data_IF_811955605200
#
_entry.id   IF_811955605200
#
_cell.length_a   1.000
_cell.length_b   1.000
_cell.length_c   1.000
_cell.angle_alpha   90.00
_cell.angle_beta   90.00
_cell.angle_gamma   90.00
#
_symmetry.space_group_name_H-M   'P 1'
#
loop_
_entity.id
_entity.type
_entity.pdbx_description
1 polymer ?
#
# COMPACT_ATOMS: atom_id res chain seq x y z
N UNK A 1 -39.81 -10.68 -28.18
CA UNK A 1 -39.04 -9.31 -27.95
C UNK A 1 -37.95 -9.13 -27.10
N UNK A 2 -36.66 -9.44 -28.19
CA UNK A 2 -36.00 -9.08 -27.79
C UNK A 2 -35.03 -7.79 -27.64
N UNK A 3 -34.91 -7.16 -26.74
CA UNK A 3 -34.56 -5.66 -26.72
C UNK A 3 -32.96 -5.53 -26.73
N UNK A 4 -33.13 -4.78 -27.84
CA UNK A 4 -31.41 -4.54 -28.48
C UNK A 4 -30.96 -3.46 -27.13
N UNK A 5 -30.15 -3.81 -26.30
CA UNK A 5 -29.35 -3.40 -24.92
C UNK A 5 -28.38 -2.67 -25.84
N UNK A 6 -28.42 -0.95 -26.06
CA UNK A 6 -27.28 0.10 -26.77
C UNK A 6 -26.45 -0.29 -26.14
N UNK A 7 -25.41 -0.64 -26.98
CA UNK A 7 -23.98 -0.15 -26.19
C UNK A 7 -23.61 0.61 -25.07
N UNK A 8 -24.07 2.27 -25.20
CA UNK A 8 -23.75 2.70 -24.45
C UNK A 8 -24.45 2.26 -23.10
N UNK A 9 -25.46 1.56 -22.97
CA UNK A 9 -25.81 0.73 -21.56
C UNK A 9 -25.08 0.38 -20.59
N UNK A 10 -24.12 -0.75 -21.20
CA UNK A 10 -23.38 -1.06 -21.02
C UNK A 10 -22.04 -0.44 -19.98
N UNK A 11 -21.83 0.07 -20.42
CA UNK A 11 -21.05 1.11 -20.30
C UNK A 11 -21.32 2.01 -19.04
N UNK A 12 -22.30 2.90 -19.15
CA UNK A 12 -23.14 3.27 -17.96
C UNK A 12 -23.28 2.18 -16.98
N UNK A 13 -23.95 0.82 -17.04
CA UNK A 13 -23.32 0.02 -16.11
C UNK A 13 -22.69 -0.19 -15.35
N UNK A 14 -21.24 -0.57 -15.72
CA UNK A 14 -19.64 -0.48 -15.49
C UNK A 14 -19.33 0.82 -14.80
N UNK A 15 -19.98 1.76 -15.29
CA UNK A 15 -18.98 3.11 -14.28
C UNK A 15 -19.81 3.24 -13.08
N UNK A 16 -21.45 3.19 -13.62
CA UNK A 16 -22.37 3.28 -12.27
C UNK A 16 -21.97 2.08 -11.16
N UNK A 17 -21.65 1.27 -11.79
CA UNK A 17 -21.43 -0.47 -10.42
C UNK A 17 -20.09 -0.07 -9.86
N UNK A 18 -19.26 0.75 -10.73
CA UNK A 18 -17.72 0.99 -10.14
C UNK A 18 -18.13 2.35 -9.04
N UNK A 19 -18.76 3.26 -9.10
CA UNK A 19 -19.43 4.45 -8.43
C UNK A 19 -20.09 3.84 -6.94
N UNK A 20 -21.03 3.00 -7.43
CA UNK A 20 -21.66 2.17 -5.93
C UNK A 20 -20.71 1.52 -5.72
N UNK A 21 -20.01 -0.02 -5.96
CA UNK A 21 -18.81 -0.34 -5.10
C UNK A 21 -18.03 0.25 -4.55
N UNK A 22 -17.37 1.42 -5.19
CA UNK A 22 -16.50 2.53 -4.47
C UNK A 22 -16.87 3.10 -3.40
N UNK A 23 -18.16 3.58 -3.26
CA UNK A 23 -18.75 4.16 -2.35
C UNK A 23 -18.82 3.22 -1.10
N UNK A 24 -19.44 1.97 -1.66
CA UNK A 24 -19.76 1.13 -0.60
C UNK A 24 -18.73 0.60 -0.04
N UNK A 25 -17.43 0.44 -0.74
CA UNK A 25 -15.78 0.54 0.15
C UNK A 25 -15.18 1.30 0.62
N UNK A 26 -15.16 2.61 0.60
CA UNK A 26 -14.88 3.83 0.95
C UNK A 26 -15.87 3.78 2.50
N UNK A 27 -16.85 3.49 2.15
CA UNK A 27 -18.16 3.40 3.26
C UNK A 27 -17.79 2.58 4.97
N UNK A 28 -16.59 1.55 4.40
CA UNK A 28 -16.24 0.50 5.19
C UNK A 28 -14.90 1.05 5.40
N UNK A 29 -14.17 1.37 4.96
CA UNK A 29 -12.69 1.79 4.65
C UNK A 29 -12.71 2.94 5.65
N UNK A 30 -13.22 3.75 5.41
CA UNK A 30 -13.20 5.57 5.87
C UNK A 30 -12.80 5.14 7.76
N UNK A 31 -13.83 4.72 8.36
CA UNK A 31 -13.80 4.22 9.89
C UNK A 31 -12.15 3.91 10.07
N UNK A 32 -11.70 3.12 9.67
CA UNK A 32 -10.34 2.53 9.36
C UNK A 32 -9.36 3.65 9.45
N UNK A 33 -9.74 4.67 8.98
CA UNK A 33 -8.28 5.60 8.73
C UNK A 33 -8.91 7.07 9.77
N UNK A 34 -9.74 6.87 10.45
CA UNK A 34 -9.65 7.85 11.83
C UNK A 34 -8.51 8.08 12.72
N UNK A 35 -8.14 9.38 13.20
CA UNK A 35 -6.81 9.63 13.60
C UNK A 35 -6.20 8.80 14.47
N UNK A 36 -7.69 8.36 15.42
CA UNK A 36 -7.53 7.16 16.65
C UNK A 36 -6.58 6.16 16.31
N UNK A 37 -6.80 5.35 15.14
CA UNK A 37 -5.71 4.26 14.23
C UNK A 37 -4.65 5.04 13.09
N UNK A 38 -4.62 6.08 12.90
CA UNK A 38 -3.77 6.61 12.58
C UNK A 38 -2.49 7.05 13.66
N UNK A 39 -2.69 7.23 14.61
CA UNK A 39 -1.91 7.11 16.30
C UNK A 39 -1.28 5.84 16.23
N UNK A 40 -2.33 4.89 16.49
CA UNK A 40 -1.69 3.59 16.54
C UNK A 40 -0.48 2.97 15.30
N UNK A 41 -0.46 4.13 14.15
CA UNK A 41 0.51 3.31 12.94
C UNK A 41 1.47 3.75 13.78
N UNK A 42 2.06 4.75 14.15
CA UNK A 42 3.04 5.81 14.25
C UNK A 42 4.13 4.83 14.92
N UNK A 43 3.98 4.10 15.92
CA UNK A 43 5.11 3.38 16.29
C UNK A 43 5.71 2.14 15.20
N UNK A 44 4.47 1.39 14.16
CA UNK A 44 5.20 0.67 13.57
C UNK A 44 5.85 1.82 12.29
N UNK A 45 5.71 3.16 12.44
CA UNK A 45 6.54 3.74 11.17
C UNK A 45 7.83 3.91 11.61
N UNK A 46 7.66 4.63 12.82
CA UNK A 46 8.80 4.76 13.35
C UNK A 46 9.64 3.31 13.78
N UNK A 47 9.36 2.05 13.79
CA UNK A 47 9.97 1.06 13.93
C UNK A 47 10.52 0.76 12.64
N UNK A 48 9.73 0.70 11.44
CA UNK A 48 10.22 0.43 10.07
C UNK A 48 11.23 1.37 9.32
N UNK A 49 11.14 2.58 10.01
CA UNK A 49 11.91 3.84 9.20
C UNK A 49 13.19 3.70 10.33
N UNK A 50 13.48 3.49 11.19
CA UNK A 50 14.82 3.32 12.19
C UNK A 50 15.73 2.25 11.65
N UNK A 51 14.99 0.94 10.72
CA UNK A 51 15.39 -0.44 9.97
C UNK A 51 15.65 0.48 9.08
N UNK A 52 15.19 1.04 8.55
CA UNK A 52 15.65 1.80 7.17
C UNK A 52 17.11 2.47 7.17
N UNK A 53 16.68 3.45 8.29
CA UNK A 53 18.17 4.37 8.71
C UNK A 53 19.26 3.39 8.94
N UNK A 54 19.36 2.49 9.94
CA UNK A 54 20.32 1.31 10.13
C UNK A 54 20.73 0.68 8.91
N UNK A 55 19.95 0.42 7.66
CA UNK A 55 20.35 -0.04 6.80
C UNK A 55 21.08 0.88 5.72
N UNK A 56 21.07 2.13 5.88
CA UNK A 56 21.41 3.08 4.61
C UNK A 56 22.61 3.73 6.05
N UNK A 57 22.58 3.60 7.16
CA UNK A 57 23.99 3.82 7.91
C UNK A 57 25.00 3.06 7.71
N UNK A 58 24.98 1.62 7.32
CA UNK A 58 26.30 0.18 6.65
C UNK A 58 26.45 1.42 5.62
N UNK A 59 26.14 2.08 4.81
CA UNK A 59 26.68 2.18 3.42
C UNK A 59 27.18 3.60 3.51
N UNK A 60 27.16 4.62 4.79
CA UNK A 60 27.39 6.21 5.21
C UNK A 60 28.97 6.03 4.92
N UNK A 61 29.55 5.96 4.11
CA UNK A 61 31.11 5.87 3.79
C UNK A 61 31.29 7.04 2.97
N UNK A 62 30.33 7.84 2.65
CA UNK A 62 30.72 9.07 1.59
C UNK A 62 30.83 9.10 0.51
N UNK A 63 31.02 7.65 0.13
CA UNK A 63 31.92 6.90 -1.50
C UNK A 63 30.76 6.11 -2.19
N UNK A 64 29.73 5.49 -1.37
CA UNK A 64 28.78 5.38 -1.90
C UNK A 64 27.50 5.30 -2.79
N UNK A 65 27.19 5.78 -3.59
CA UNK A 65 25.77 6.23 -4.19
C UNK A 65 24.34 5.10 -3.95
N UNK A 66 23.52 5.71 -3.46
CA UNK A 66 22.73 4.97 -2.56
C UNK A 66 21.15 5.48 -3.15
N UNK A 67 20.62 4.31 -3.67
CA UNK A 67 19.21 5.01 -4.63
C UNK A 67 18.46 5.01 -3.51
N UNK A 68 18.01 6.12 -3.04
CA UNK A 68 17.00 6.32 -1.82
C UNK A 68 15.55 5.33 -2.30
N UNK A 69 15.30 5.57 -3.70
CA UNK A 69 13.74 5.00 -3.85
C UNK A 69 13.55 3.65 -3.59
N UNK A 70 14.23 3.15 -3.34
CA UNK A 70 14.77 1.37 -3.34
C UNK A 70 14.38 1.37 -1.26
N UNK A 71 15.07 2.06 -0.97
CA UNK A 71 14.77 2.09 0.34
C UNK A 71 13.23 2.41 1.07
N UNK A 72 13.27 3.81 0.48
CA UNK A 72 11.65 4.57 0.67
C UNK A 72 10.49 3.02 -0.18
N UNK A 73 10.73 2.65 -1.46
CA UNK A 73 9.58 2.03 -1.66
C UNK A 73 10.12 1.25 -0.97
N UNK A 74 11.03 0.09 -0.10
CA UNK A 74 10.79 -0.86 0.61
C UNK A 74 9.71 -0.44 2.13
N UNK A 75 10.65 0.11 3.00
CA UNK A 75 10.05 1.14 4.28
C UNK A 75 8.49 1.22 4.18
N UNK A 76 8.17 1.90 2.62
CA UNK A 76 6.33 1.92 2.56
C UNK A 76 5.96 1.30 2.75
N UNK A 77 6.33 0.24 1.57
CA UNK A 77 5.24 -1.04 1.53
C UNK A 77 5.19 -1.98 3.07
N UNK A 78 6.36 -2.06 3.30
CA UNK A 78 6.35 -2.75 4.61
C UNK A 78 5.64 -2.44 5.98
N UNK A 79 5.72 -0.81 6.01
CA UNK A 79 4.39 0.11 6.97
C UNK A 79 3.22 -0.11 6.11
N UNK A 80 2.69 0.43 4.97
CA UNK A 80 1.54 -0.40 4.33
C UNK A 80 0.84 -1.78 4.53
N UNK A 81 1.74 -3.06 4.46
CA UNK A 81 1.56 -4.18 4.64
C UNK A 81 1.29 -4.29 5.95
N UNK A 82 2.19 -3.62 7.11
CA UNK A 82 1.68 -4.35 8.94
C UNK A 82 0.51 -3.57 9.14
N UNK A 83 0.45 -2.00 8.82
CA UNK A 83 -0.95 -1.50 8.81
C UNK A 83 -1.70 -1.88 8.55
N UNK A 84 -2.11 -2.36 7.07
CA UNK A 84 -3.60 -2.92 6.80
C UNK A 84 -4.17 -4.16 6.90
N UNK A 85 -2.98 -5.08 7.00
CA UNK A 85 -2.91 -6.70 7.14
C UNK A 85 -3.01 -7.12 8.77
N UNK A 86 -2.03 -6.35 10.03
CA UNK A 86 -2.47 -6.35 11.51
C UNK A 86 -1.00 -7.27 11.44
N UNK A 87 -0.21 -7.80 10.34
CA UNK A 87 0.55 -8.46 10.67
C UNK A 87 2.26 -7.76 10.66
N UNK A 88 2.94 -8.55 11.32
CA UNK A 88 4.63 -7.77 10.92
C UNK A 88 4.93 -8.59 9.54
N UNK A 89 5.12 -7.66 8.55
CA UNK A 89 5.63 -7.97 7.66
C UNK A 89 7.17 -9.13 7.55
N UNK A 90 7.54 -9.28 8.72
CA UNK A 90 8.90 -10.07 9.53
C UNK A 90 8.10 -11.18 9.10
N UNK A 91 7.21 -11.45 9.45
CA UNK A 91 6.25 -13.12 10.01
C UNK A 91 5.84 -13.73 8.20
N UNK A 92 6.24 -12.49 6.65
CA UNK A 92 5.83 -13.06 5.68
C UNK A 92 6.94 -13.89 5.28
N UNK A 93 6.77 -15.25 5.26
CA UNK A 93 7.62 -16.52 4.19
C UNK A 93 7.55 -15.53 3.13
N UNK A 94 8.54 -15.46 2.24
CA UNK A 94 8.44 -14.57 0.74
C UNK A 94 8.94 -13.21 0.81
N UNK A 95 9.79 -12.38 1.13
CA UNK A 95 10.76 -11.38 1.12
C UNK A 95 10.82 -10.70 -0.22
N UNK A 96 11.22 -11.81 -1.10
CA UNK A 96 11.22 -10.96 -2.46
C UNK A 96 10.16 -11.09 -3.46
N UNK A 97 8.93 -11.39 -3.51
CA UNK A 97 7.67 -11.60 -4.48
C UNK A 97 7.26 -10.24 -4.68
N UNK A 98 6.95 -9.76 -3.33
CA UNK A 98 6.36 -8.22 -3.53
C UNK A 98 7.19 -7.15 -4.09
N UNK A 99 8.65 -7.49 -3.99
CA UNK A 99 9.53 -6.44 -3.87
C UNK A 99 9.85 -6.19 -5.51
N UNK A 100 9.17 -7.35 -6.87
CA UNK A 100 9.40 -7.63 -7.91
C UNK A 100 8.51 -6.85 -8.86
N UNK A 101 7.34 -6.67 -7.85
CA UNK A 101 6.66 -5.61 -8.77
C UNK A 101 6.60 -4.04 -8.74
N UNK A 102 7.99 -3.58 -7.36
CA UNK A 102 8.20 -2.20 -7.67
C UNK A 102 9.27 -1.79 -8.49
N UNK A 103 9.37 -2.74 -9.43
CA UNK A 103 10.85 -2.64 -10.09
C UNK A 103 10.35 -2.30 -11.47
N UNK A 104 9.85 -0.63 -11.91
CA UNK A 104 9.44 -0.27 -12.85
C UNK A 104 10.84 -0.71 -13.92
#
# INVERSE_FOLDING_TARGET
>A
MAGEIDGRSWLMIIETLAGEKWRYLRRILNPTFNTRMLNNFIPIMDSRTRRMVSRMATLADGRTDVDLLEYIGVCSLEIVFCTTMGRNADELRGKPEYMECIKV
#
